data_IF_486854470702
#
_entry.id   IF_486854470702
#
_cell.length_a   1.000
_cell.length_b   1.000
_cell.length_c   1.000
_cell.angle_alpha   90.00
_cell.angle_beta   90.00
_cell.angle_gamma   90.00
#
_symmetry.space_group_name_H-M   'P 1'
#
loop_
_entity.id
_entity.type
_entity.pdbx_description
1 polymer ?
#
# COMPACT_ATOMS: atom_id res chain seq x y z
N UNK A 1 23.13 11.38 6.38
CA UNK A 1 22.79 11.99 5.42
C UNK A 1 21.64 11.13 5.12
N UNK A 2 20.39 10.93 5.68
CA UNK A 2 18.89 10.43 5.13
C UNK A 2 17.75 11.38 5.05
N UNK A 3 17.98 11.98 3.51
CA UNK A 3 16.78 12.90 3.38
C UNK A 3 16.21 12.44 1.74
N UNK A 4 15.93 11.47 2.09
CA UNK A 4 14.54 10.81 1.31
C UNK A 4 14.03 11.96 0.38
N UNK A 5 14.01 11.95 -1.03
CA UNK A 5 13.37 13.03 -2.02
C UNK A 5 12.36 13.20 -1.47
N UNK A 6 11.62 12.56 -1.13
CA UNK A 6 10.05 12.31 -0.19
C UNK A 6 9.46 12.44 1.05
N UNK A 7 10.15 13.26 2.00
CA UNK A 7 9.97 13.14 3.26
C UNK A 7 8.36 13.40 3.38
N UNK A 8 7.62 12.86 4.48
CA UNK A 8 6.41 13.22 5.09
C UNK A 8 6.65 15.09 5.31
N UNK A 9 7.37 15.29 6.16
CA UNK A 9 7.70 17.11 6.10
C UNK A 9 7.61 17.54 5.17
N UNK A 10 8.24 17.35 3.78
CA UNK A 10 8.27 17.85 2.37
C UNK A 10 6.70 17.76 2.37
N UNK A 11 6.27 16.90 1.99
CA UNK A 11 4.69 16.89 2.06
C UNK A 11 3.81 18.03 2.53
N UNK A 12 3.44 17.68 4.34
CA UNK A 12 3.47 18.43 4.75
C UNK A 12 3.58 19.89 4.18
N UNK A 13 5.09 20.45 4.48
CA UNK A 13 5.16 21.96 4.40
C UNK A 13 4.45 21.95 2.34
N UNK A 14 4.26 21.53 1.98
CA UNK A 14 3.89 21.46 0.79
C UNK A 14 2.17 21.81 0.81
N UNK A 15 1.50 21.23 1.71
CA UNK A 15 0.18 20.80 1.91
C UNK A 15 -0.25 22.14 2.70
N UNK A 16 0.45 22.52 3.81
CA UNK A 16 0.27 23.93 4.57
C UNK A 16 0.60 24.76 3.58
N UNK A 17 1.53 25.33 2.28
CA UNK A 17 1.62 26.01 1.31
C UNK A 17 0.20 26.24 0.07
N UNK A 18 -0.44 25.16 -0.18
CA UNK A 18 -1.72 25.36 -0.63
C UNK A 18 -2.66 26.79 0.03
N UNK A 19 -3.03 27.11 -1.19
CA UNK A 19 -4.27 28.35 -0.86
C UNK A 19 -5.13 27.77 -1.70
N UNK A 20 -5.95 27.68 -0.71
CA UNK A 20 -7.49 27.69 -1.25
C UNK A 20 -8.34 28.60 -2.35
N UNK A 21 -8.77 28.49 -3.36
CA UNK A 21 -9.32 30.12 -4.02
C UNK A 21 -10.87 29.81 -3.33
N UNK A 22 -11.46 28.53 -2.75
CA UNK A 22 -12.51 28.81 -2.06
C UNK A 22 -13.09 29.78 -0.77
N UNK A 23 -11.30 30.39 -0.54
CA UNK A 23 -11.10 30.97 0.96
C UNK A 23 -11.95 32.47 0.40
N UNK A 24 -13.39 32.38 -0.09
CA UNK A 24 -13.59 33.76 -0.11
C UNK A 24 -14.78 34.09 1.09
N UNK A 25 -14.31 34.52 2.16
CA UNK A 25 -15.43 35.80 3.14
C UNK A 25 -15.49 34.51 4.17
N UNK A 26 -15.76 35.18 5.28
CA UNK A 26 -16.19 34.74 6.69
C UNK A 26 -15.56 34.04 7.76
N UNK A 27 -14.98 34.23 8.38
CA UNK A 27 -15.00 35.04 10.22
C UNK A 27 -14.28 36.12 10.30
N UNK A 28 -14.38 36.88 10.80
CA UNK A 28 -13.82 37.63 11.95
C UNK A 28 -13.85 37.43 13.15
N UNK A 29 -12.89 37.18 14.09
CA UNK A 29 -12.55 36.61 15.44
C UNK A 29 -11.49 35.52 14.80
N UNK A 30 -10.09 36.06 15.28
CA UNK A 30 -8.80 35.45 15.38
C UNK A 30 -8.77 33.82 15.47
N UNK A 31 -8.38 33.41 14.55
CA UNK A 31 -7.83 32.02 14.18
C UNK A 31 -6.88 32.26 12.40
N UNK A 32 -6.03 32.70 12.41
CA UNK A 32 -4.66 33.03 13.01
C UNK A 32 -3.75 31.79 12.62
N UNK A 33 -3.35 31.56 11.39
CA UNK A 33 -2.23 31.09 11.06
C UNK A 33 -1.76 29.40 11.39
N UNK A 34 -1.93 28.84 10.17
CA UNK A 34 -1.26 27.32 10.39
C UNK A 34 -1.50 26.25 10.17
N UNK A 35 -2.92 25.83 10.32
CA UNK A 35 -3.62 24.90 10.20
C UNK A 35 -4.75 24.15 9.17
N UNK A 36 -4.73 24.03 7.71
CA UNK A 36 -5.50 23.25 7.13
C UNK A 36 -6.59 22.40 8.25
N UNK A 37 -7.49 22.76 8.75
CA UNK A 37 -8.38 21.67 9.37
C UNK A 37 -9.05 20.82 8.46
N UNK A 38 -8.36 20.07 7.96
CA UNK A 38 -8.97 18.71 7.17
C UNK A 38 -10.08 18.12 8.04
N UNK A 39 -11.28 18.35 8.30
CA UNK A 39 -12.39 17.76 8.88
C UNK A 39 -12.98 16.49 7.76
N UNK A 40 -11.68 15.95 8.21
CA UNK A 40 -11.54 14.42 8.07
C UNK A 40 -12.77 13.50 9.09
N UNK A 41 -13.89 12.86 8.70
CA UNK A 41 -14.81 12.07 9.60
C UNK A 41 -13.84 11.10 10.27
N UNK A 42 -13.45 11.11 11.31
CA UNK A 42 -12.98 10.34 12.03
C UNK A 42 -14.07 8.89 12.87
N UNK A 43 -14.36 7.61 12.06
CA UNK A 43 -14.89 6.76 12.99
C UNK A 43 -15.10 6.91 14.47
N UNK A 44 -16.20 6.75 14.92
CA UNK A 44 -16.11 6.60 16.75
C UNK A 44 -15.54 5.29 16.79
N UNK A 45 -15.41 5.14 18.13
CA UNK A 45 -14.80 4.02 18.59
C UNK A 45 -15.52 2.40 18.31
N UNK A 46 -16.96 3.05 18.54
CA UNK A 46 -17.70 1.85 18.60
C UNK A 46 -17.93 1.35 16.95
N UNK A 47 -17.78 2.45 16.22
CA UNK A 47 -17.67 2.32 14.39
C UNK A 47 -16.49 1.34 14.30
N UNK A 48 -15.21 1.58 14.82
CA UNK A 48 -14.05 0.93 14.46
C UNK A 48 -13.97 -0.40 14.97
N UNK A 49 -14.76 -0.83 16.16
CA UNK A 49 -15.05 -2.11 16.63
C UNK A 49 -15.72 -2.71 15.68
N UNK A 50 -16.84 -2.27 14.94
CA UNK A 50 -17.39 -2.86 14.20
C UNK A 50 -16.42 -3.16 12.77
N UNK A 51 -15.96 -2.31 12.55
CA UNK A 51 -14.95 -2.91 10.98
C UNK A 51 -13.64 -3.73 11.26
N UNK A 52 -13.21 -3.30 12.43
CA UNK A 52 -12.20 -4.48 12.84
C UNK A 52 -12.47 -5.34 13.56
N UNK A 53 -13.59 -5.63 13.61
CA UNK A 53 -14.15 -6.98 14.25
C UNK A 53 -13.46 -8.27 14.43
N UNK A 54 -12.51 -8.50 13.51
CA UNK A 54 -11.66 -9.74 13.15
C UNK A 54 -10.12 -9.46 13.61
N UNK A 55 -9.99 -8.36 14.43
CA UNK A 55 -8.36 -8.10 15.37
C UNK A 55 -9.11 -7.94 16.71
N UNK A 56 -10.41 -8.71 17.09
CA UNK A 56 -10.72 -8.60 18.73
C UNK A 56 -9.51 -9.76 18.48
N UNK A 57 -9.51 -9.17 20.15
CA UNK A 57 -8.20 -10.42 21.05
C UNK A 57 -8.64 -12.01 21.24
N UNK A 58 -10.24 -11.82 21.00
CA UNK A 58 -10.90 -13.42 21.16
C UNK A 58 -10.29 -14.15 19.65
N UNK A 59 -9.88 -13.08 19.04
CA UNK A 59 -9.69 -14.13 18.14
C UNK A 59 -8.01 -14.02 17.85
N UNK A 60 -7.37 -15.18 17.28
CA UNK A 60 -5.90 -15.24 17.43
C UNK A 60 -5.64 -15.18 15.95
N UNK A 61 -3.89 -14.53 16.46
CA UNK A 61 -3.46 -13.79 15.62
C UNK A 61 -2.39 -14.07 15.49
N UNK A 62 -1.81 -14.36 13.87
CA UNK A 62 -0.50 -14.75 13.27
C UNK A 62 0.08 -13.73 13.61
N UNK A 63 1.71 -14.28 14.57
CA UNK A 63 2.15 -12.22 15.07
C UNK A 63 2.91 -12.68 16.58
N UNK A 64 1.41 -12.97 16.74
CA UNK A 64 1.32 -12.91 18.30
C UNK A 64 0.97 -13.58 19.13
N UNK A 65 -0.44 -14.80 18.68
CA UNK A 65 -0.50 -16.03 19.90
C UNK A 65 0.31 -17.12 18.79
N UNK A 66 1.33 -17.44 17.79
CA UNK A 66 1.80 -18.35 17.65
C UNK A 66 3.06 -18.89 18.95
N UNK A 67 3.75 -17.99 19.46
CA UNK A 67 4.49 -18.10 20.27
C UNK A 67 3.92 -18.90 22.07
N UNK A 68 2.54 -18.36 21.83
CA UNK A 68 2.19 -19.57 22.88
C UNK A 68 2.05 -20.99 22.49
N UNK A 69 1.10 -20.82 21.30
CA UNK A 69 0.91 -22.60 20.83
C UNK A 69 1.39 -22.76 19.29
N UNK A 70 2.38 -23.49 19.50
CA UNK A 70 2.74 -24.04 17.59
C UNK A 70 1.78 -24.60 16.10
N UNK A 71 0.98 -24.87 17.79
CA UNK A 71 0.16 -25.94 16.42
C UNK A 71 -0.91 -25.11 15.72
N UNK A 72 -1.34 -23.68 16.42
CA UNK A 72 -1.68 -23.00 16.08
C UNK A 72 -1.00 -22.30 14.39
N UNK A 73 -0.02 -22.31 14.70
CA UNK A 73 0.83 -21.57 13.08
C UNK A 73 0.34 -22.84 12.13
N UNK A 74 0.44 -24.26 12.42
CA UNK A 74 0.32 -25.21 11.59
C UNK A 74 -1.14 -25.58 11.18
N UNK A 75 -1.79 -25.19 12.02
CA UNK A 75 -3.44 -24.97 11.19
C UNK A 75 -3.40 -24.06 10.41
N UNK A 76 -3.19 -22.95 10.73
CA UNK A 76 -3.26 -21.54 9.91
C UNK A 76 -2.58 -21.97 8.52
N UNK A 77 -1.29 -22.57 8.54
CA UNK A 77 -0.46 -23.26 7.17
C UNK A 77 -1.23 -23.85 6.47
N UNK A 78 -2.00 -25.19 7.16
CA UNK A 78 -3.27 -26.17 6.23
C UNK A 78 -3.81 -25.52 5.81
N UNK A 79 -5.10 -24.63 6.33
CA UNK A 79 -5.93 -23.66 6.04
C UNK A 79 -5.72 -22.72 4.92
N UNK A 80 -4.49 -22.23 5.16
CA UNK A 80 -4.09 -21.70 3.97
C UNK A 80 -3.71 -22.39 2.50
N UNK A 81 -3.29 -23.13 2.52
CA UNK A 81 -3.03 -24.06 1.67
C UNK A 81 -4.14 -24.45 1.16
N UNK A 82 -5.62 -25.33 1.35
CA UNK A 82 -6.52 -25.44 0.70
C UNK A 82 -7.21 -24.66 0.28
N UNK A 83 -6.98 -23.44 0.89
CA UNK A 83 -7.71 -21.66 0.55
C UNK A 83 -7.06 -21.22 -0.71
N UNK A 84 -5.81 -21.55 -0.60
CA UNK A 84 -5.24 -20.92 -2.11
C UNK A 84 -5.23 -22.31 -3.26
N UNK A 85 -6.01 -23.09 -3.02
CA UNK A 85 -6.07 -24.50 -4.17
C UNK A 85 -7.30 -23.93 -4.53
N UNK A 86 -8.71 -23.61 -3.67
CA UNK A 86 -9.90 -23.67 -3.88
C UNK A 86 -10.11 -22.00 -4.78
N UNK A 87 -9.40 -21.56 -5.71
CA UNK A 87 -9.27 -20.39 -6.47
C UNK A 87 -9.84 -19.56 -6.19
N UNK A 88 -10.34 -19.29 -5.03
CA UNK A 88 -11.36 -18.09 -4.79
C UNK A 88 -10.96 -16.99 -4.03
N UNK A 89 -10.48 -15.84 -4.59
CA UNK A 89 -9.90 -14.55 -3.83
C UNK A 89 -10.44 -13.93 -2.58
N UNK A 90 -11.66 -14.06 -2.37
CA UNK A 90 -12.24 -13.42 -1.01
C UNK A 90 -12.27 -14.07 0.09
N UNK A 91 -12.32 -15.65 0.07
CA UNK A 91 -12.10 -16.08 1.03
C UNK A 91 -10.11 -16.27 1.54
N UNK A 92 -9.13 -15.81 0.47
CA UNK A 92 -8.07 -15.15 1.18
C UNK A 92 -7.75 -14.59 1.73
N UNK A 93 -9.04 -13.45 1.24
CA UNK A 93 -8.84 -11.91 1.96
C UNK A 93 -9.59 -12.13 3.24
N UNK A 94 -10.80 -12.59 3.36
CA UNK A 94 -10.86 -13.13 4.92
C UNK A 94 -9.94 -13.92 5.46
N UNK A 95 -9.24 -14.53 5.27
CA UNK A 95 -8.45 -15.41 6.07
C UNK A 95 -7.19 -14.77 6.54
N UNK A 96 -6.82 -13.31 5.79
CA UNK A 96 -5.26 -13.05 5.55
C UNK A 96 -5.64 -11.94 6.72
N UNK A 97 -7.15 -11.18 7.27
CA UNK A 97 -7.22 -10.09 8.07
C UNK A 97 -7.17 -10.97 9.17
N UNK A 98 -6.21 -11.90 9.85
CA UNK A 98 -5.54 -12.40 11.38
C UNK A 98 -4.64 -13.29 11.08
N UNK A 99 -3.45 -12.35 9.84
CA UNK A 99 -2.34 -11.90 9.31
C UNK A 99 -1.83 -13.46 8.24
N UNK A 100 -1.22 -13.50 7.86
CA UNK A 100 -0.73 -14.72 6.61
C UNK A 100 1.00 -14.79 6.64
N UNK A 101 0.91 -16.85 7.00
CA UNK A 101 1.83 -17.80 7.24
C UNK A 101 3.02 -17.11 6.85
N UNK A 102 4.30 -16.24 7.12
CA UNK A 102 5.36 -15.97 6.35
C UNK A 102 5.88 -16.71 4.97
N UNK A 103 5.89 -17.82 5.25
CA UNK A 103 6.18 -19.11 4.07
C UNK A 103 5.30 -18.73 2.49
N UNK A 104 4.18 -18.12 2.82
CA UNK A 104 2.85 -18.27 2.16
C UNK A 104 2.44 -17.05 1.46
N UNK A 105 3.34 -15.93 1.99
CA UNK A 105 2.57 -14.55 1.54
C UNK A 105 2.87 -14.35 0.43
N UNK A 106 3.82 -14.46 -0.20
CA UNK A 106 4.57 -14.30 -1.90
C UNK A 106 2.96 -15.42 -2.86
N UNK A 107 2.45 -16.34 -2.34
CA UNK A 107 1.48 -16.89 -2.89
C UNK A 107 -0.01 -16.35 -2.49
N UNK A 108 -0.44 -15.99 -1.49
CA UNK A 108 -1.51 -15.01 -1.12
C UNK A 108 -1.53 -14.30 -1.46
N UNK A 109 -0.21 -13.03 -1.51
CA UNK A 109 -0.76 -11.29 -1.89
C UNK A 109 -0.71 -11.88 -3.61
N UNK A 110 -0.02 -12.48 -4.19
CA UNK A 110 0.02 -12.57 -5.48
C UNK A 110 -1.71 -13.01 -6.02
N UNK A 111 -2.22 -13.85 -5.25
CA UNK A 111 -3.56 -14.49 -5.55
C UNK A 111 -4.87 -13.19 -4.89
N UNK A 112 -4.69 -12.45 -4.41
CA UNK A 112 -5.42 -11.59 -4.07
C UNK A 112 -4.91 -9.95 -4.66
N UNK A 113 -3.76 -9.50 -5.10
CA UNK A 113 -3.70 -8.73 -5.83
C UNK A 113 -4.03 -9.36 -7.36
N UNK A 114 -4.45 -10.60 -7.59
CA UNK A 114 -5.08 -11.29 -9.03
C UNK A 114 -3.64 -11.21 -10.23
N UNK A 115 -2.53 -11.24 -9.85
CA UNK A 115 -1.47 -11.34 -10.72
C UNK A 115 -0.90 -12.28 -11.48
N UNK A 116 -1.17 -12.35 -12.84
CA UNK A 116 -0.92 -13.08 -13.91
C UNK A 116 0.45 -13.03 -14.19
N UNK A 117 1.19 -14.01 -13.91
CA UNK A 117 2.62 -14.32 -14.71
C UNK A 117 2.89 -15.28 -15.42
N UNK A 118 2.88 -14.82 -16.61
CA UNK A 118 2.34 -15.71 -17.65
C UNK A 118 3.65 -15.57 -18.52
N UNK A 119 4.26 -15.99 -19.73
CA UNK A 119 5.28 -15.86 -20.94
C UNK A 119 5.60 -14.88 -21.02
N UNK A 120 4.53 -14.16 -21.57
CA UNK A 120 4.22 -12.29 -22.40
C UNK A 120 5.25 -11.65 -21.21
N UNK A 121 4.63 -11.93 -19.99
CA UNK A 121 4.81 -11.06 -18.58
C UNK A 121 6.18 -11.37 -18.53
N UNK A 122 6.55 -11.93 -18.69
CA UNK A 122 8.43 -12.39 -18.14
C UNK A 122 9.07 -12.16 -19.24
N UNK A 123 8.22 -12.11 -20.51
CA UNK A 123 9.26 -11.76 -21.91
C UNK A 123 9.39 -10.09 -21.58
N UNK A 124 8.37 -9.47 -20.90
CA UNK A 124 8.38 -7.95 -21.16
C UNK A 124 8.94 -7.88 -20.04
N UNK A 125 9.15 -8.02 -18.65
CA UNK A 125 10.25 -8.01 -17.83
C UNK A 125 11.40 -7.91 -18.00
N UNK A 126 11.87 -9.27 -19.04
CA UNK A 126 13.27 -9.25 -19.59
C UNK A 126 14.04 -8.24 -19.80
N UNK A 127 12.99 -7.43 -21.44
CA UNK A 127 13.38 -6.62 -22.07
C UNK A 127 13.25 -5.21 -21.51
N UNK A 128 12.72 -4.94 -20.24
CA UNK A 128 12.72 -3.40 -19.83
C UNK A 128 13.94 -3.70 -18.87
N UNK A 129 14.61 -5.39 -18.69
CA UNK A 129 15.91 -5.41 -17.94
C UNK A 129 16.88 -4.73 -18.98
N UNK A 130 16.70 -5.39 -20.10
CA UNK A 130 18.07 -5.27 -21.19
C UNK A 130 18.09 -3.57 -21.47
N UNK A 131 16.67 -3.19 -21.27
CA UNK A 131 16.43 -1.64 -21.60
C UNK A 131 17.09 -0.76 -20.41
N UNK A 132 16.98 -1.36 -19.43
CA UNK A 132 17.64 -0.53 -18.12
C UNK A 132 19.43 0.02 -18.63
N UNK A 133 19.80 -1.64 -18.98
CA UNK A 133 21.23 -1.72 -19.32
C UNK A 133 21.85 -0.93 -20.43
N UNK A 134 21.00 -0.78 -21.45
CA UNK A 134 21.32 -0.01 -22.56
C UNK A 134 21.62 1.20 -22.93
N UNK A 135 20.77 1.49 -22.08
CA UNK A 135 20.26 3.61 -21.72
C UNK A 135 20.31 3.72 -20.39
N UNK A 136 21.46 4.48 -20.31
CA UNK A 136 20.89 5.35 -19.20
C UNK A 136 19.97 6.65 -18.56
N UNK A 137 19.49 6.84 -17.71
CA UNK A 137 18.26 7.97 -17.81
C UNK A 137 18.86 8.48 -15.98
N UNK A 138 17.89 9.84 -16.11
CA UNK A 138 18.19 10.70 -14.87
C UNK A 138 17.90 10.21 -13.80
N UNK A 139 16.80 9.56 -13.89
CA UNK A 139 15.90 8.88 -13.11
C UNK A 139 16.43 7.23 -12.82
N UNK A 140 17.67 6.90 -13.06
CA UNK A 140 18.09 5.77 -12.96
C UNK A 140 19.43 6.27 -11.65
N UNK A 141 19.72 7.81 -11.30
CA UNK A 141 20.79 7.97 -10.47
C UNK A 141 19.57 8.01 -9.14
N UNK A 142 18.49 8.96 -9.66
CA UNK A 142 17.73 8.58 -8.61
C UNK A 142 17.13 7.58 -7.78
N UNK A 143 16.73 6.38 -8.50
CA UNK A 143 16.62 4.89 -8.12
C UNK A 143 17.65 4.65 -7.34
N UNK A 144 18.74 4.69 -7.68
CA UNK A 144 19.72 3.93 -7.04
C UNK A 144 20.31 4.61 -5.65
N UNK A 145 20.08 6.28 -5.53
CA UNK A 145 20.31 6.84 -4.55
C UNK A 145 19.42 6.66 -3.63
N UNK A 146 18.12 6.28 -3.90
CA UNK A 146 17.43 6.00 -3.32
C UNK A 146 17.33 4.07 -2.46
N UNK A 147 17.60 3.58 -3.25
CA UNK A 147 18.16 2.48 -3.20
C UNK A 147 19.46 2.34 -2.39
N UNK A 148 20.19 2.85 -2.30
CA UNK A 148 21.35 3.14 -1.19
C UNK A 148 21.09 3.42 0.28
N UNK A 149 20.27 4.82 0.01
CA UNK A 149 19.19 4.57 1.79
C UNK A 149 18.04 3.42 1.98
N UNK A 150 17.75 2.87 1.16
CA UNK A 150 16.56 1.41 1.72
C UNK A 150 18.18 0.96 2.21
N UNK A 151 19.13 0.38 1.75
CA UNK A 151 19.97 -0.76 1.78
C UNK A 151 20.79 -0.35 3.77
N UNK A 152 20.54 0.98 3.79
CA UNK A 152 20.91 1.46 5.47
C UNK A 152 19.99 0.49 6.44
N UNK A 153 18.48 -0.26 5.84
CA UNK A 153 18.13 -0.77 6.71
C UNK A 153 18.42 -2.80 6.61
N UNK A 154 18.86 -3.17 7.82
CA UNK A 154 19.15 -4.60 7.63
C UNK A 154 18.05 -5.64 6.82
N UNK A 155 16.84 -5.27 6.84
CA UNK A 155 15.46 -5.39 5.85
C UNK A 155 16.25 -5.52 4.52
N UNK A 156 16.63 -5.39 4.13
CA UNK A 156 16.61 -4.71 2.53
C UNK A 156 17.78 -4.89 2.45
N UNK A 157 18.69 -4.95 3.15
CA UNK A 157 20.65 -4.49 2.75
C UNK A 157 20.90 -6.06 1.84
N UNK A 158 19.88 -7.65 1.86
CA UNK A 158 20.39 -8.37 1.18
C UNK A 158 19.79 -8.16 -0.48
N UNK A 159 18.99 -7.08 -0.72
CA UNK A 159 17.64 -7.28 -1.90
C UNK A 159 18.32 -5.87 -2.39
N UNK A 160 19.22 -5.50 -2.41
CA UNK A 160 19.30 -4.11 -2.73
C UNK A 160 19.62 -3.98 -4.53
N UNK A 161 20.60 -5.60 -5.22
CA UNK A 161 20.37 -5.23 -6.63
C UNK A 161 18.86 -5.52 -7.34
N UNK A 162 18.07 -6.57 -6.27
CA UNK A 162 16.79 -6.73 -6.58
C UNK A 162 16.08 -5.24 -6.66
N UNK A 163 15.86 -4.77 -5.99
CA UNK A 163 14.93 -3.14 -5.63
C UNK A 163 15.42 -2.34 -6.76
N UNK A 164 16.87 -2.35 -7.53
CA UNK A 164 17.23 -1.86 -7.70
C UNK A 164 16.99 -2.27 -9.07
N UNK A 165 17.08 -3.15 -9.84
CA UNK A 165 16.85 -3.91 -10.86
C UNK A 165 14.91 -3.70 -11.29
N UNK A 166 14.07 -4.09 -9.74
CA UNK A 166 12.41 -3.83 -10.35
C UNK A 166 11.91 -2.64 -10.04
N UNK A 167 12.83 -1.46 -9.31
CA UNK A 167 12.69 -0.05 -9.46
C UNK A 167 12.63 0.23 -11.11
N UNK A 168 14.42 0.42 -11.47
CA UNK A 168 14.60 1.04 -12.60
C UNK A 168 13.27 0.19 -13.75
N UNK A 169 13.39 -1.45 -13.95
CA UNK A 169 12.34 -1.94 -14.60
C UNK A 169 11.18 -1.00 -14.67
N UNK A 170 10.57 -0.69 -13.73
CA UNK A 170 9.23 0.09 -13.17
C UNK A 170 8.78 1.46 -14.33
N UNK A 171 10.33 1.80 -13.49
CA UNK A 171 10.32 3.55 -14.10
C UNK A 171 10.19 3.33 -15.97
N UNK A 172 11.09 2.56 -16.58
CA UNK A 172 10.91 2.24 -17.78
C UNK A 172 9.39 1.47 -18.59
N UNK A 173 8.73 0.82 -18.15
CA UNK A 173 7.37 0.53 -18.00
C UNK A 173 6.36 1.52 -18.32
N UNK A 174 6.18 2.10 -19.52
CA UNK A 174 5.08 2.89 -20.41
C UNK A 174 3.56 2.44 -20.17
N UNK A 175 4.03 0.90 -20.19
CA UNK A 175 2.47 0.62 -19.85
C UNK A 175 1.47 1.08 -18.36
N UNK A 176 2.39 1.19 -17.82
CA UNK A 176 2.01 1.91 -16.40
C UNK A 176 1.44 2.94 -16.40
N UNK A 177 1.48 4.41 -17.20
CA UNK A 177 1.13 5.25 -17.87
C UNK A 177 -0.65 4.98 -18.26
N UNK A 178 -0.03 3.94 -19.45
CA UNK A 178 -1.47 3.93 -20.08
C UNK A 178 -2.53 3.22 -18.99
N UNK A 179 -2.06 2.27 -18.03
CA UNK A 179 -3.30 1.41 -17.49
C UNK A 179 -3.50 2.12 -16.05
N UNK A 180 -2.70 3.38 -15.80
CA UNK A 180 -2.69 4.23 -14.82
C UNK A 180 -2.79 3.44 -13.14
N UNK A 181 -2.62 4.03 -12.05
CA UNK A 181 -2.63 3.40 -10.64
C UNK A 181 -3.91 3.27 -10.11
N UNK A 182 -4.88 3.59 -11.18
CA UNK A 182 -6.31 3.42 -10.35
C UNK A 182 -7.24 2.49 -11.52
N UNK A 183 -6.75 1.36 -12.06
CA UNK A 183 -7.45 0.72 -13.06
C UNK A 183 -7.64 -0.60 -11.89
N UNK A 184 -6.81 -0.67 -11.18
CA UNK A 184 -6.75 -2.55 -10.46
C UNK A 184 -7.60 -2.06 -9.09
N UNK A 185 -8.86 -3.30 -8.92
CA UNK A 185 -10.24 -2.96 -8.03
C UNK A 185 -9.10 -2.93 -6.27
N UNK A 186 -7.67 -3.26 -6.12
CA UNK A 186 -7.03 -2.87 -4.98
C UNK A 186 -6.92 -1.30 -4.53
N UNK A 187 -6.73 -0.87 -5.64
CA UNK A 187 -6.18 0.73 -5.74
C UNK A 187 -7.25 1.32 -5.41
N UNK A 188 -8.92 1.00 -5.68
CA UNK A 188 -9.88 1.35 -5.35
C UNK A 188 -10.14 1.66 -3.82
N UNK A 189 -9.14 2.87 -2.91
CA UNK A 189 -9.90 2.70 -1.54
C UNK A 189 -11.22 2.52 -1.56
N UNK A 190 -12.09 2.28 -0.37
CA UNK A 190 -12.99 1.94 -0.02
C UNK A 190 -14.15 3.02 -0.12
N UNK A 191 -14.56 3.20 -1.07
CA UNK A 191 -15.78 4.21 -1.28
C UNK A 191 -16.31 4.69 0.10
N UNK A 192 -15.77 5.14 0.54
CA UNK A 192 -16.97 5.34 2.28
C UNK A 192 -17.85 6.33 0.88
N UNK A 193 -18.94 5.64 1.16
CA UNK A 193 -20.12 6.57 0.86
C UNK A 193 -20.62 7.55 1.26
N UNK A 194 -19.93 9.66 0.73
CA UNK A 194 -20.62 10.06 1.39
C UNK A 194 -22.25 10.46 1.53
N UNK A 195 -22.63 10.00 2.31
CA UNK A 195 -24.26 9.87 1.98
C UNK A 195 -24.43 11.22 2.43
N UNK A 196 -24.53 12.48 1.62
CA UNK A 196 -24.77 13.96 1.23
C UNK A 196 -26.19 13.65 2.45
N UNK A 197 -25.59 14.45 2.91
CA UNK A 197 -27.20 14.16 3.88
C UNK A 197 -28.44 15.18 3.07
N UNK A 198 -29.35 14.63 2.32
CA UNK A 198 -30.56 15.26 1.70
C UNK A 198 -31.53 15.76 2.98
N UNK A 199 -31.02 17.34 3.24
CA UNK A 199 -31.72 17.78 3.93
C UNK A 199 -31.13 19.28 4.85
N UNK A 200 -31.54 20.37 4.17
CA UNK A 200 -31.39 21.70 4.70
C UNK A 200 -31.31 22.85 3.56
N UNK A 201 -32.39 22.93 2.84
CA UNK A 201 -32.31 23.96 2.35
C UNK A 201 -33.95 24.79 3.44
N UNK A 202 -33.73 26.00 3.64
CA UNK A 202 -34.55 26.85 3.48
C UNK A 202 -34.46 27.76 1.88
#
# INVERSE_FOLDING_TARGET
>A
VDRSLFQASDLLHHIAGISNPNHSGVQRGLVGWGTVTLELRVPALPELRKVFQQMQLQNRQLGFDETVKESFAEERIRVCEILLNRSYTPYIREFSKRGVPVSLRGRVWKRMLEVCTGEKVQQHFNRLKQDTKAAETLVDDIVRWEVLVAKNNSDFFPFDETLETVLLAFHRDHTMLEKGPYSHPMASLPRISAQVPRGLVP
#
